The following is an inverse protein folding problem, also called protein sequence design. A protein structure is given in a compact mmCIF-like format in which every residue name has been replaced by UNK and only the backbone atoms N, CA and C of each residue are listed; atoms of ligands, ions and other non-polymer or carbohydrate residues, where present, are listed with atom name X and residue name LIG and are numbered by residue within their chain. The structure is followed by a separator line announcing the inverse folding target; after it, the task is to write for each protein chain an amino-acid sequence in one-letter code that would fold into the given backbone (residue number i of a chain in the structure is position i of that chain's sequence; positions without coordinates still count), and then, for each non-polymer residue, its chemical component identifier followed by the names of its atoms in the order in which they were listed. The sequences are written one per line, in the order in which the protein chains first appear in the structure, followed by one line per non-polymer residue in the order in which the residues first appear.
data_IF_064450559861
#
_entry.id   IF_064450559861
#
_cell.length_a   1.000
_cell.length_b   1.000
_cell.length_c   1.000
_cell.angle_alpha   90.00
_cell.angle_beta   90.00
_cell.angle_gamma   90.00
#
_symmetry.space_group_name_H-M   'P 1'
#
loop_
_entity.id
_entity.type
_entity.pdbx_description
1 polymer ?
#
# COMPACT_ATOMS: atom_id res chain seq x y z
N UNK A 1 6.73 20.68 -2.70
CA UNK A 1 7.35 19.52 -3.28
C UNK A 1 6.75 18.20 -2.56
N UNK A 2 5.59 17.30 -3.32
CA UNK A 2 5.24 16.11 -2.39
C UNK A 2 5.71 15.23 -2.37
N UNK A 3 6.57 15.37 -1.14
CA UNK A 3 7.15 13.40 -0.65
C UNK A 3 6.30 12.57 -1.17
N UNK A 4 7.09 11.68 -1.73
CA UNK A 4 6.33 10.29 -2.20
C UNK A 4 6.39 9.54 -1.28
N UNK A 5 5.02 8.99 -0.93
CA UNK A 5 4.15 8.54 0.64
C UNK A 5 5.51 6.85 0.50
N UNK A 6 5.71 6.24 2.10
CA UNK A 6 6.45 5.42 2.04
C UNK A 6 6.23 3.93 1.06
N UNK A 7 4.72 3.57 1.02
CA UNK A 7 4.49 2.68 0.15
C UNK A 7 5.41 2.71 -1.21
N UNK A 8 5.26 3.90 -1.65
CA UNK A 8 5.86 4.36 -3.24
C UNK A 8 7.12 3.63 -3.22
N UNK A 9 7.78 4.27 -2.13
CA UNK A 9 9.35 4.12 -2.49
C UNK A 9 9.62 2.84 -2.26
N UNK A 10 9.08 2.11 -0.90
CA UNK A 10 9.26 0.68 -0.75
C UNK A 10 9.65 0.25 -2.46
N UNK A 11 8.38 0.27 -3.14
CA UNK A 11 7.75 -0.41 -4.45
C UNK A 11 8.12 0.30 -5.31
N UNK A 12 9.51 1.41 -5.28
CA UNK A 12 9.85 2.35 -6.80
C UNK A 12 8.55 2.34 -7.73
N UNK A 13 7.53 2.92 -7.12
CA UNK A 13 6.89 3.15 -8.01
C UNK A 13 6.60 5.00 -7.53
N UNK A 14 6.47 6.02 -9.08
CA UNK A 14 5.97 6.62 -9.29
C UNK A 14 4.86 7.47 -8.28
N UNK A 15 5.28 8.59 -7.21
CA UNK A 15 3.79 8.74 -6.47
C UNK A 15 3.57 10.10 -7.07
N UNK A 16 1.89 10.07 -7.19
CA UNK A 16 1.20 11.55 -7.90
C UNK A 16 0.21 11.72 -6.30
N UNK A 17 -0.42 12.90 -6.67
CA UNK A 17 -1.42 13.91 -6.00
C UNK A 17 -2.49 12.70 -5.64
N UNK A 18 -2.96 11.95 -6.56
CA UNK A 18 -3.97 10.70 -6.89
C UNK A 18 -3.63 9.63 -6.26
N UNK A 19 -2.05 9.13 -5.54
CA UNK A 19 -1.58 8.01 -5.24
C UNK A 19 -2.56 7.26 -4.25
N UNK A 20 -2.95 6.05 -4.97
CA UNK A 20 -3.88 5.15 -4.23
C UNK A 20 -3.27 4.25 -3.13
N UNK A 21 -2.08 4.24 -3.04
CA UNK A 21 -1.44 4.04 -2.18
C UNK A 21 -1.12 4.82 -0.93
N UNK A 22 -1.04 5.98 -0.67
CA UNK A 22 -0.98 6.86 0.09
C UNK A 22 -2.21 6.71 1.41
N UNK A 23 -3.53 6.76 0.81
CA UNK A 23 -4.56 6.68 2.02
C UNK A 23 -4.36 5.00 2.39
N UNK A 24 -3.97 4.37 1.88
CA UNK A 24 -3.89 3.24 2.79
C UNK A 24 -2.90 2.84 3.65
N UNK A 25 -2.01 4.14 3.61
CA UNK A 25 -0.94 3.92 4.77
C UNK A 25 -0.92 4.91 6.12
N UNK A 26 -1.87 6.10 5.60
CA UNK A 26 -2.22 6.85 6.96
C UNK A 26 -2.63 7.09 8.30
N UNK A 27 -3.39 5.58 8.22
CA UNK A 27 -3.86 4.77 9.47
C UNK A 27 -2.55 4.56 10.83
N UNK A 28 -1.43 4.05 10.03
CA UNK A 28 0.35 3.34 10.68
C UNK A 28 0.61 5.11 10.96
N UNK A 29 0.55 5.20 11.82
CA UNK A 29 1.58 6.27 12.50
C UNK A 29 2.86 7.00 12.44
N UNK A 30 3.73 5.44 12.24
CA UNK A 30 5.18 5.09 12.04
C UNK A 30 5.64 5.07 11.11
N UNK A 31 6.20 5.95 9.94
CA UNK A 31 7.27 5.88 9.06
C UNK A 31 7.59 3.94 8.48
N UNK A 32 8.40 3.96 9.14
CA UNK A 32 9.38 2.98 9.44
C UNK A 32 8.39 1.85 9.39
N UNK A 33 7.37 1.52 10.10
CA UNK A 33 5.93 1.03 10.17
C UNK A 33 5.34 0.42 8.75
N UNK A 34 5.12 1.69 8.52
CA UNK A 34 4.15 1.43 6.77
C UNK A 34 5.49 1.38 5.38
N UNK A 35 6.63 1.52 5.85
CA UNK A 35 7.56 0.59 4.57
C UNK A 35 7.62 -0.84 5.03
N UNK A 36 7.63 -1.33 6.23
CA UNK A 36 7.87 -2.63 6.56
C UNK A 36 6.89 -3.51 6.20
N UNK A 37 5.18 -2.68 6.57
CA UNK A 37 4.45 -3.19 6.01
C UNK A 37 4.21 -3.88 4.46
N UNK A 38 4.31 -2.39 3.85
CA UNK A 38 4.66 -2.51 2.03
C UNK A 38 5.13 -3.68 1.95
N UNK A 39 6.71 -3.52 2.36
CA UNK A 39 7.36 -4.81 2.25
C UNK A 39 7.18 -5.74 2.27
N UNK A 40 6.29 -6.11 3.55
CA UNK A 40 5.54 -7.22 3.83
C UNK A 40 4.73 -8.02 2.83
N UNK A 41 4.12 -7.08 2.50
CA UNK A 41 2.95 -7.60 1.38
C UNK A 41 3.25 -7.84 -0.08
N UNK A 42 4.02 -6.68 -0.40
CA UNK A 42 5.18 -6.78 -1.82
C UNK A 42 5.97 -8.05 -1.58
N UNK A 43 6.20 -9.09 -0.76
CA UNK A 43 6.47 -10.21 -0.92
C UNK A 43 5.87 -10.98 -0.76
N UNK A 44 4.67 -11.19 -0.60
CA UNK A 44 3.65 -11.96 -0.02
C UNK A 44 2.89 -12.05 -1.84
N UNK A 45 2.68 -11.03 -2.19
CA UNK A 45 1.87 -11.06 -3.27
C UNK A 45 2.62 -10.47 -4.40
N UNK A 46 3.93 -9.74 -4.70
CA UNK A 46 4.89 -9.45 -5.30
C UNK A 46 4.59 -8.02 -5.68
N UNK A 47 5.41 -7.13 -6.23
CA UNK A 47 5.10 -5.85 -6.67
C UNK A 47 3.68 -5.48 -7.28
N UNK A 48 3.54 -6.20 -8.51
CA UNK A 48 2.28 -6.20 -9.92
C UNK A 48 1.01 -6.80 -8.76
N UNK A 49 1.19 -6.93 -8.19
CA UNK A 49 -0.34 -8.05 -7.66
C UNK A 49 -0.58 -6.89 -6.35
N UNK A 50 0.33 -6.56 -5.58
CA UNK A 50 0.03 -5.91 -4.51
C UNK A 50 -0.61 -4.32 -5.44
N UNK A 51 0.17 -3.74 -6.25
CA UNK A 51 -0.28 -2.67 -6.85
C UNK A 51 -1.74 -3.04 -7.53
N UNK A 52 -1.93 -3.89 -7.95
CA UNK A 52 -3.36 -4.02 -8.72
C UNK A 52 -4.33 -4.54 -7.62
N UNK A 53 -3.96 -4.96 -6.48
CA UNK A 53 -5.15 -5.37 -5.65
C UNK A 53 -5.37 -3.93 -4.62
N UNK A 54 -3.99 -3.12 -4.29
CA UNK A 54 -5.15 -1.86 -4.17
C UNK A 54 -5.78 -0.62 -5.04
N UNK A 55 -5.47 -0.47 -6.44
CA UNK A 55 -6.14 -0.59 -7.58
C UNK A 55 -7.64 -1.17 -7.20
N UNK A 56 -7.80 -2.35 -7.27
CA UNK A 56 -8.96 -3.22 -7.33
C UNK A 56 -9.98 -2.58 -6.40
N UNK A 57 -9.33 -2.32 -5.40
CA UNK A 57 -10.27 -2.07 -3.67
C UNK A 57 -11.14 -0.77 -3.69
N UNK A 58 -12.28 -0.33 -3.32
CA UNK A 58 -12.73 0.85 -3.56
C UNK A 58 -12.02 1.84 -2.77
N UNK A 59 -12.16 2.93 -3.05
CA UNK A 59 -11.57 4.35 -2.30
C UNK A 59 -11.78 4.35 -1.11
N UNK A 60 -12.86 3.89 -0.47
CA UNK A 60 -13.65 3.84 1.02
C UNK A 60 -13.18 2.75 1.99
N UNK A 61 -12.56 1.89 1.07
CA UNK A 61 -12.05 0.35 1.88
C UNK A 61 -10.50 0.39 1.70
N UNK A 62 -9.55 1.29 0.93
CA UNK A 62 -8.17 1.42 1.15
C UNK A 62 -7.62 1.31 2.52
N UNK A 63 -8.21 1.94 3.48
CA UNK A 63 -7.28 2.21 4.70
C UNK A 63 -7.64 0.88 5.09
N UNK A 64 -7.91 -0.08 5.18
CA UNK A 64 -7.78 -1.04 5.97
C UNK A 64 -7.45 -2.79 5.00
N UNK A 65 -6.66 -2.72 4.39
CA UNK A 65 -6.59 -3.61 3.34
C UNK A 65 -4.74 -4.27 3.19
N UNK A 66 -4.22 -3.72 4.44
CA UNK A 66 -2.82 -4.04 4.57
C UNK A 66 -2.74 -5.51 5.77
N UNK A 67 -4.49 -5.65 5.92
CA UNK A 67 -4.69 -7.32 7.12
C UNK A 67 -4.69 -8.02 5.66
N UNK A 68 -3.93 -9.31 5.32
CA UNK A 68 -4.24 -10.17 4.34
C UNK A 68 -5.52 -10.67 4.47
N UNK A 69 -6.63 -10.61 3.15
CA UNK A 69 -7.58 -11.02 3.26
C UNK A 69 -7.12 -12.54 3.35
N UNK A 70 -8.08 -13.13 4.43
CA UNK A 70 -7.91 -14.95 4.02
C UNK A 70 -8.48 -15.21 3.03
N UNK A 71 -7.39 -15.90 2.02
CA UNK A 71 -8.01 -16.04 0.68
C UNK A 71 -9.23 -17.34 1.15
N UNK A 72 -10.79 -16.95 1.05
CA UNK A 72 -11.93 -17.83 1.10
C UNK A 72 -11.10 -19.10 0.30
N UNK A 73 -11.28 -19.98 0.82
CA UNK A 73 -12.15 -21.81 0.21
C UNK A 73 -12.26 -22.03 -1.18
#
# INVERSE_FOLDING_TARGET
MRMSCNGCRVLRKGCSADCSIDPCLKWIKNPQSQANATLFLAKFYGRAGLINLVNAAPPHSRTVWLLPRPLGH
#
